data_IF_666166147343
#
_entry.id   IF_666166147343
#
_cell.length_a   1.000
_cell.length_b   1.000
_cell.length_c   1.000
_cell.angle_alpha   90.00
_cell.angle_beta   90.00
_cell.angle_gamma   90.00
#
_symmetry.space_group_name_H-M   'P 1'
#
loop_
_entity.id
_entity.type
_entity.pdbx_description
1 polymer ?
#
# COMPACT_ATOMS: atom_id res chain seq x y z
N UNK A 1 5.24 7.47 11.63
CA UNK A 1 4.77 6.45 11.08
C UNK A 1 3.90 5.69 10.29
N UNK A 2 4.20 5.51 9.07
CA UNK A 2 2.92 5.27 7.90
C UNK A 2 2.50 4.01 7.79
N UNK A 3 1.22 3.72 7.70
CA UNK A 3 0.91 2.56 7.41
C UNK A 3 -0.35 2.43 6.11
N UNK A 4 0.43 1.39 5.69
CA UNK A 4 -0.30 1.08 4.55
C UNK A 4 -1.13 -0.59 3.81
N UNK A 5 -2.50 -0.42 3.91
CA UNK A 5 -2.94 -1.23 3.67
C UNK A 5 -2.50 -1.86 1.89
N UNK A 6 -1.30 -3.01 2.28
CA UNK A 6 -1.51 -3.77 0.53
C UNK A 6 -2.20 -5.29 0.21
N UNK A 7 -2.31 -5.19 -1.03
CA UNK A 7 -3.23 -6.67 -1.15
C UNK A 7 -2.21 -7.58 -2.14
N UNK A 8 -1.94 -8.62 -1.68
CA UNK A 8 -1.59 -9.99 -3.22
C UNK A 8 -2.43 -9.91 -4.03
N UNK A 9 -1.55 -9.20 -5.11
CA UNK A 9 -2.27 -9.46 -6.78
C UNK A 9 -2.63 -11.03 -7.41
N UNK A 10 -1.64 -11.69 -6.62
CA UNK A 10 -1.93 -13.31 -6.66
C UNK A 10 -3.33 -14.05 -5.48
N UNK A 11 -3.01 -13.63 -5.07
CA UNK A 11 -4.06 -14.46 -3.81
C UNK A 11 -5.00 -13.53 -3.24
N UNK A 12 -4.90 -12.51 -3.18
CA UNK A 12 -5.70 -11.09 -3.01
C UNK A 12 -5.68 -11.09 -1.54
N UNK A 13 -4.67 -11.74 -0.73
CA UNK A 13 -4.33 -11.58 1.04
C UNK A 13 -3.89 -9.97 1.03
N UNK A 14 -4.89 -9.33 2.10
CA UNK A 14 -4.22 -8.41 2.72
C UNK A 14 -3.40 -7.77 3.99
N UNK A 15 -2.31 -7.32 4.11
CA UNK A 15 -2.00 -6.83 5.39
C UNK A 15 -1.37 -5.42 5.38
N UNK A 16 -1.14 -5.24 6.38
CA UNK A 16 -0.62 -3.90 7.24
C UNK A 16 0.98 -4.00 7.02
N UNK A 17 1.45 -2.89 5.98
CA UNK A 17 2.37 -2.63 6.00
C UNK A 17 3.19 -1.11 6.99
N UNK A 18 4.07 -1.27 7.92
CA UNK A 18 4.45 -0.08 8.48
C UNK A 18 5.85 0.34 8.44
N UNK A 19 6.15 1.44 8.03
CA UNK A 19 7.76 2.08 7.17
C UNK A 19 7.63 3.88 7.52
N UNK A 20 8.34 3.75 7.71
CA UNK A 20 8.99 5.24 8.42
C UNK A 20 8.60 6.29 6.51
N UNK A 21 8.61 6.01 5.99
CA UNK A 21 8.63 7.07 4.59
C UNK A 21 7.00 6.95 4.13
N UNK A 22 7.00 7.44 3.34
CA UNK A 22 5.48 7.53 2.34
C UNK A 22 5.67 6.42 1.36
N UNK A 23 4.99 6.00 0.94
CA UNK A 23 4.81 5.07 -0.37
C UNK A 23 3.38 6.15 -1.15
N UNK A 24 3.28 7.42 -1.19
CA UNK A 24 1.90 7.76 -1.85
C UNK A 24 2.45 7.93 -3.25
N UNK A 25 4.07 7.68 -3.84
CA UNK A 25 4.47 8.06 -5.29
C UNK A 25 4.75 6.88 -5.83
N UNK A 26 4.28 5.63 -5.08
CA UNK A 26 4.68 3.98 -5.78
C UNK A 26 3.03 3.13 -5.43
N UNK A 27 2.37 3.45 -7.10
CA UNK A 27 1.59 2.47 -7.57
C UNK A 27 1.20 0.63 -6.83
N UNK A 28 2.70 0.34 -6.53
CA UNK A 28 2.78 -1.00 -6.49
C UNK A 28 3.69 -1.49 -5.90
N UNK A 29 3.79 -2.42 -4.49
CA UNK A 29 5.45 -3.02 -4.49
C UNK A 29 5.32 -4.24 -4.87
N UNK A 30 6.52 -4.88 -4.80
CA UNK A 30 7.08 -6.24 -5.00
C UNK A 30 7.63 -6.59 -3.86
N UNK A 31 6.62 -7.84 -3.19
CA UNK A 31 6.87 -8.54 -1.72
C UNK A 31 6.83 -9.65 -1.67
N UNK A 32 7.03 -10.24 -0.47
CA UNK A 32 6.77 -11.88 -0.40
C UNK A 32 5.46 -11.72 0.08
N UNK A 33 4.91 -13.02 -0.47
CA UNK A 33 3.38 -12.41 0.21
C UNK A 33 3.32 -14.54 1.19
N UNK A 34 3.51 -14.52 2.16
CA UNK A 34 3.24 -15.39 2.91
C UNK A 34 2.07 -16.89 2.47
N UNK A 35 0.94 -16.04 1.70
CA UNK A 35 -0.25 -17.17 1.75
C UNK A 35 0.80 -17.77 0.54
N UNK A 36 1.18 -17.02 -0.69
CA UNK A 36 1.75 -17.58 -2.01
C UNK A 36 2.88 -18.71 -1.85
N UNK A 37 3.79 -18.23 -0.52
CA UNK A 37 5.10 -18.67 -0.57
C UNK A 37 5.72 -18.43 -1.55
N UNK A 38 6.35 -17.02 -1.94
CA UNK A 38 6.93 -16.56 -3.34
C UNK A 38 6.31 -14.75 -3.34
N UNK A 39 7.65 -14.18 -3.81
CA UNK A 39 7.42 -12.81 -4.26
C UNK A 39 6.70 -12.36 -5.04
N UNK A 40 5.66 -11.18 -4.81
CA UNK A 40 4.48 -11.12 -5.65
C UNK A 40 4.38 -9.75 -6.04
N UNK A 41 3.24 -8.57 -6.88
CA UNK A 41 2.90 -7.15 -6.74
C UNK A 41 2.16 -7.49 -5.51
N UNK A 42 1.91 -6.14 -5.28
CA UNK A 42 0.85 -5.74 -4.42
C UNK A 42 0.58 -4.56 -4.53
N UNK A 43 -1.13 -4.51 -4.88
CA UNK A 43 -1.22 -3.19 -4.83
C UNK A 43 -1.43 -2.21 -3.63
N UNK A 44 -1.32 -0.91 -3.26
CA UNK A 44 -1.97 -0.43 -2.08
C UNK A 44 -2.64 0.48 -2.38
N UNK A 45 -3.84 -0.34 -1.06
CA UNK A 45 -5.55 -0.34 -1.70
C UNK A 45 -5.69 1.02 -0.42
N UNK A 46 -5.02 1.61 0.93
CA UNK A 46 -5.10 2.30 1.74
C UNK A 46 -3.78 3.01 2.31
N UNK A 47 -3.74 4.14 2.47
CA UNK A 47 -2.78 5.46 3.12
C UNK A 47 -3.68 5.60 4.39
N UNK A 48 -3.22 5.28 5.82
CA UNK A 48 -3.33 5.69 7.06
C UNK A 48 -2.17 7.00 7.23
N UNK A 49 -1.99 7.68 6.13
CA UNK A 49 -1.02 9.70 6.49
C UNK A 49 -2.12 10.05 7.23
N UNK A 50 -2.38 10.14 8.07
CA UNK A 50 -3.39 11.64 8.52
C UNK A 50 -2.11 12.93 8.47
N UNK A 51 -2.68 13.17 7.06
CA UNK A 51 -1.82 14.66 6.81
C UNK A 51 -3.11 15.13 5.94
N UNK A 52 -4.23 16.06 6.07
CA UNK A 52 -5.36 16.02 4.95
C UNK A 52 -4.79 17.33 4.05
N UNK A 53 -4.38 16.93 3.09
CA UNK A 53 -3.39 17.47 1.95
C UNK A 53 -4.32 17.52 0.68
N UNK A 54 -4.92 17.52 -0.21
CA UNK A 54 -5.45 17.55 -1.17
C UNK A 54 -6.71 17.03 -1.70
N UNK A 55 -7.75 18.42 -1.52
CA UNK A 55 -8.80 18.21 -2.23
C UNK A 55 -8.92 19.85 -2.49
N UNK A 56 -8.36 20.32 -3.86
CA UNK A 56 -8.18 21.48 -4.16
C UNK A 56 -8.48 20.82 -5.35
N UNK A 57 -9.42 20.46 -6.62
CA UNK A 57 -9.35 20.42 -7.95
C UNK A 57 -10.42 21.21 -8.03
N UNK A 58 -10.62 22.53 -8.44
CA UNK A 58 -10.91 24.09 -8.88
C UNK A 58 -11.58 23.85 -9.89
N UNK A 59 -13.17 23.59 -10.11
CA UNK A 59 -13.82 23.53 -11.10
C UNK A 59 -14.68 24.56 -11.14
#
# INVERSE_FOLDING_TARGET
MSKYLLRCRECGTVWELRVSYSLRDFQQLYHYCNVCGKNTFHDIIRSESAEVHDIIDNS
#
